data_IF_961535258120
#
_entry.id   IF_961535258120
#
_cell.length_a   1.000
_cell.length_b   1.000
_cell.length_c   1.000
_cell.angle_alpha   90.00
_cell.angle_beta   90.00
_cell.angle_gamma   90.00
#
_symmetry.space_group_name_H-M   'P 1'
#
loop_
_entity.id
_entity.type
_entity.pdbx_description
1 polymer ?
#
# COMPACT_ATOMS: atom_id res chain seq x y z
N UNK A 1 15.01 13.49 2.02
CA UNK A 1 15.25 12.63 3.14
C UNK A 1 13.66 12.12 3.87
N UNK A 2 13.34 12.85 4.51
CA UNK A 2 11.81 13.32 5.13
C UNK A 2 10.51 12.35 4.23
N UNK A 3 10.59 12.88 2.74
CA UNK A 3 9.48 12.49 2.07
C UNK A 3 9.49 10.99 1.71
N UNK A 4 10.90 10.37 1.28
CA UNK A 4 11.32 9.09 1.22
C UNK A 4 11.12 8.05 2.35
N UNK A 5 10.92 8.48 3.36
CA UNK A 5 10.24 7.16 4.59
C UNK A 5 9.16 7.54 5.42
N UNK A 6 8.49 8.81 4.56
CA UNK A 6 6.45 8.74 4.88
C UNK A 6 6.31 7.71 3.63
N UNK A 7 6.30 8.32 2.75
CA UNK A 7 6.13 7.08 1.64
C UNK A 7 6.73 5.72 1.82
N UNK A 8 7.71 5.43 2.16
CA UNK A 8 7.87 4.17 2.15
C UNK A 8 7.37 3.62 3.22
N UNK A 9 7.03 4.60 4.71
CA UNK A 9 6.05 3.68 5.48
C UNK A 9 4.52 3.63 5.47
N UNK A 10 4.07 4.27 4.56
CA UNK A 10 2.77 4.27 3.34
C UNK A 10 2.82 2.99 2.51
N UNK A 11 3.88 2.71 1.86
CA UNK A 11 4.26 1.46 0.82
C UNK A 11 4.12 -0.15 1.93
N UNK A 12 4.70 0.03 3.53
CA UNK A 12 5.06 -1.19 3.60
C UNK A 12 3.52 -1.11 4.45
N UNK A 13 2.91 -0.21 4.63
CA UNK A 13 1.67 -0.34 5.42
C UNK A 13 0.60 -0.61 4.81
N UNK A 14 0.49 -0.66 3.24
CA UNK A 14 -0.63 -1.18 2.41
C UNK A 14 -0.06 -2.53 2.46
N UNK A 15 1.29 -2.73 2.34
CA UNK A 15 1.60 -4.03 1.96
C UNK A 15 1.32 -5.20 3.05
N UNK A 16 1.37 -4.36 3.61
CA UNK A 16 1.26 -5.42 5.99
C UNK A 16 -0.18 -5.62 5.49
N UNK A 17 -1.37 -4.36 4.71
CA UNK A 17 -3.03 -4.48 4.83
C UNK A 17 -2.80 -5.68 4.08
N UNK A 18 -2.76 -5.33 3.03
CA UNK A 18 -3.01 -6.40 2.07
C UNK A 18 -2.44 -7.67 1.90
N UNK A 19 -1.30 -8.15 2.48
CA UNK A 19 -1.09 -9.50 2.88
C UNK A 19 -1.79 -10.28 3.95
N UNK A 20 -1.91 -9.03 5.44
CA UNK A 20 -2.99 -10.02 5.90
C UNK A 20 -4.39 -10.32 5.20
N UNK A 21 -4.89 -9.15 4.95
CA UNK A 21 -6.16 -9.48 4.32
C UNK A 21 -5.97 -10.73 2.81
N UNK A 22 -5.19 -11.02 2.35
CA UNK A 22 -4.56 -12.08 2.01
C UNK A 22 -4.91 -13.62 1.94
N UNK A 23 -4.52 -13.57 3.65
CA UNK A 23 -4.63 -14.45 3.97
C UNK A 23 -5.95 -15.23 4.63
N UNK A 24 -6.23 -13.80 5.71
CA UNK A 24 -7.53 -13.64 5.86
C UNK A 24 -8.21 -14.54 4.62
N UNK A 25 -8.67 -13.58 3.29
CA UNK A 25 -9.25 -13.94 2.68
C UNK A 25 -9.22 -15.79 2.10
N UNK A 26 -8.07 -16.05 1.61
CA UNK A 26 -7.68 -17.76 1.58
C UNK A 26 -8.80 -18.43 2.84
N UNK A 27 -8.79 -18.22 4.35
CA UNK A 27 -9.39 -18.73 5.38
C UNK A 27 -10.70 -18.88 5.03
N UNK A 28 -11.18 -17.22 5.01
CA UNK A 28 -12.80 -16.90 4.88
C UNK A 28 -13.03 -17.63 3.03
N UNK A 29 -12.53 -17.81 2.40
CA UNK A 29 -12.48 -18.07 1.44
C UNK A 29 -13.24 -17.12 0.24
N UNK A 30 -13.35 -15.84 0.25
CA UNK A 30 -13.27 -14.48 -0.68
C UNK A 30 -11.92 -14.72 -1.46
N UNK A 31 -11.15 -15.42 -1.28
CA UNK A 31 -9.95 -16.07 -2.14
C UNK A 31 -10.11 -16.65 -2.39
N UNK A 32 -10.31 -16.85 -3.73
CA UNK A 32 -10.46 -18.57 -4.39
C UNK A 32 -9.85 -18.48 -5.41
N UNK A 33 -10.03 -19.64 -6.37
CA UNK A 33 -9.06 -20.14 -7.84
C UNK A 33 -9.68 -18.61 -8.41
N UNK A 34 -10.88 -18.60 -8.66
CA UNK A 34 -11.78 -17.12 -9.42
C UNK A 34 -11.17 -15.95 -9.31
N UNK A 35 -10.04 -15.56 -8.45
CA UNK A 35 -9.65 -14.13 -7.94
C UNK A 35 -8.33 -14.02 -7.54
N UNK A 36 -7.75 -15.21 -7.17
CA UNK A 36 -6.02 -15.21 -6.76
C UNK A 36 -5.32 -14.42 -7.42
N UNK A 37 -5.77 -14.95 -8.91
CA UNK A 37 -4.52 -14.07 -9.60
C UNK A 37 -4.44 -12.65 -9.89
N UNK A 38 -5.76 -11.84 -9.50
CA UNK A 38 -5.73 -10.58 -9.35
C UNK A 38 -5.01 -10.45 -7.73
N UNK A 39 -4.81 -11.25 -7.01
CA UNK A 39 -4.53 -10.71 -5.59
C UNK A 39 -2.64 -11.15 -5.50
N UNK A 40 -2.65 -12.05 -6.48
CA UNK A 40 -0.89 -12.17 -6.51
C UNK A 40 -0.19 -11.01 -7.45
N UNK A 41 -1.22 -10.25 -8.35
CA UNK A 41 -0.95 -9.29 -9.04
C UNK A 41 -0.75 -8.17 -8.19
N UNK A 42 -1.91 -7.45 -7.14
CA UNK A 42 -2.08 -6.46 -6.45
C UNK A 42 -0.30 -6.95 -5.07
N UNK A 43 0.14 -8.07 -4.94
CA UNK A 43 0.50 -8.06 -4.30
C UNK A 43 1.76 -8.23 -4.72
N UNK A 44 2.17 -8.76 -5.84
CA UNK A 44 3.75 -8.46 -6.77
C UNK A 44 3.80 -6.89 -6.95
N UNK A 45 2.81 -5.92 -7.10
CA UNK A 45 2.87 -4.69 -7.43
C UNK A 45 3.35 -4.09 -6.51
N UNK A 46 2.72 -4.10 -5.12
CA UNK A 46 3.33 -3.61 -3.80
C UNK A 46 4.41 -3.94 -3.76
N UNK A 47 5.05 -5.05 -3.73
CA UNK A 47 6.54 -5.63 -3.25
C UNK A 47 7.05 -4.72 -4.12
N UNK A 48 6.71 -4.61 -5.56
CA UNK A 48 7.52 -4.26 -6.82
C UNK A 48 7.62 -2.49 -6.55
N UNK A 49 6.98 -2.12 -6.24
CA UNK A 49 7.35 -0.84 -5.47
C UNK A 49 8.03 -0.02 -4.82
N UNK A 50 7.50 -0.67 -3.82
CA UNK A 50 8.17 -0.30 -2.57
C UNK A 50 9.95 -0.91 -2.52
N UNK A 51 9.93 -2.14 -3.16
CA UNK A 51 11.49 -2.54 -3.47
C UNK A 51 11.89 -2.07 -4.27
N UNK A 52 11.35 -1.32 -5.41
CA UNK A 52 11.87 -0.60 -6.95
C UNK A 52 12.55 0.82 -5.80
N UNK A 53 11.72 1.49 -4.89
CA UNK A 53 11.69 2.72 -4.57
C UNK A 53 12.74 2.70 -3.65
N UNK A 54 12.98 1.76 -2.89
CA UNK A 54 14.11 1.01 -1.61
C UNK A 54 15.62 1.23 -2.43
N UNK A 55 15.67 -0.02 -3.58
CA UNK A 55 16.94 -0.48 -4.44
C UNK A 55 17.49 1.37 -5.07
N UNK A 56 16.60 2.09 -5.70
CA UNK A 56 16.78 3.51 -6.24
C UNK A 56 17.25 4.02 -5.51
N UNK A 57 17.02 3.98 -4.02
CA UNK A 57 17.49 4.93 -2.96
C UNK A 57 19.25 4.51 -2.42
N UNK A 58 19.07 2.97 -2.44
CA UNK A 58 20.25 2.96 -2.50
C UNK A 58 21.40 3.17 -3.47
N UNK A 59 20.79 3.42 -4.76
CA UNK A 59 21.72 3.64 -5.60
C UNK A 59 21.99 5.34 -5.77
N UNK A 60 21.64 6.30 -5.37
CA UNK A 60 21.43 7.66 -5.14
C UNK A 60 20.78 8.11 -5.51
N UNK A 61 19.95 7.60 -6.20
CA UNK A 61 18.71 7.95 -7.23
C UNK A 61 17.33 8.60 -6.47
N UNK A 62 17.52 9.26 -5.24
CA UNK A 62 16.22 9.85 -4.60
C UNK A 62 15.42 10.57 -5.05
N UNK A 63 15.25 11.72 -5.94
CA UNK A 63 13.71 11.66 -6.84
C UNK A 63 13.38 10.40 -7.62
N UNK A 64 14.01 9.77 -8.23
CA UNK A 64 13.56 8.63 -8.51
C UNK A 64 12.56 7.75 -7.71
N UNK A 65 13.26 7.36 -6.40
CA UNK A 65 12.84 6.60 -5.18
C UNK A 65 11.79 7.34 -4.67
N UNK A 66 11.69 8.52 -4.65
CA UNK A 66 10.35 9.38 -4.22
C UNK A 66 9.02 9.37 -5.03
N UNK A 67 9.61 9.51 -6.30
CA UNK A 67 8.38 8.88 -7.08
C UNK A 67 7.74 8.01 -7.81
N UNK A 68 9.16 6.91 -7.61
CA UNK A 68 8.25 5.44 -7.41
C UNK A 68 6.99 5.06 -6.29
N UNK A 69 8.06 5.42 -5.03
CA UNK A 69 7.37 5.16 -3.82
C UNK A 69 5.71 6.18 -3.81
N UNK A 70 5.62 7.09 -4.10
CA UNK A 70 4.40 7.87 -4.25
C UNK A 70 3.14 7.32 -5.11
N UNK A 71 3.65 6.34 -5.71
CA UNK A 71 2.74 5.58 -6.45
C UNK A 71 1.62 5.29 -5.68
N UNK A 72 2.24 4.94 -4.43
CA UNK A 72 1.16 3.80 -3.84
C UNK A 72 0.82 4.79 -2.37
N UNK A 73 1.99 5.20 -1.73
CA UNK A 73 2.30 6.14 -0.82
C UNK A 73 1.40 7.54 -0.26
N UNK A 74 0.85 7.95 -1.86
CA UNK A 74 -0.01 9.21 -1.96
C UNK A 74 -1.79 8.45 -1.91
N UNK A 75 -1.53 7.53 -2.67
CA UNK A 75 -3.09 6.64 -2.25
C UNK A 75 -3.22 5.86 -1.24
N UNK A 76 -2.51 5.81 -0.49
CA UNK A 76 -2.25 5.19 1.18
C UNK A 76 -2.29 6.38 2.16
N UNK A 77 -2.08 7.07 2.05
CA UNK A 77 -2.19 8.39 2.84
C UNK A 77 -3.14 9.21 2.94
N UNK A 78 -3.87 9.12 1.46
CA UNK A 78 -5.07 9.55 1.19
C UNK A 78 -6.34 8.97 2.00
N UNK A 79 -6.33 7.83 1.42
CA UNK A 79 -6.88 6.45 1.95
C UNK A 79 -7.01 6.71 3.53
N UNK A 80 -5.64 6.79 4.29
CA UNK A 80 -5.61 6.42 5.90
C UNK A 80 -6.22 7.72 6.11
N UNK A 81 -6.49 9.28 5.74
CA UNK A 81 -6.94 10.51 6.33
C UNK A 81 -8.58 10.74 5.84
N UNK A 82 -8.82 9.53 5.03
CA UNK A 82 -10.35 9.57 4.75
C UNK A 82 -10.75 9.23 6.43
N UNK A 83 -10.14 7.43 6.07
CA UNK A 83 -10.65 7.01 7.11
C UNK A 83 -10.61 7.21 8.42
N UNK A 84 -9.28 8.57 8.59
CA UNK A 84 -9.32 8.93 9.97
C UNK A 84 -10.89 10.39 9.91
N UNK A 85 -11.19 10.76 8.88
CA UNK A 85 -12.12 11.53 8.56
C UNK A 85 -13.40 11.04 9.46
N UNK A 86 -13.43 9.45 8.54
CA UNK A 86 -14.63 9.16 9.06
C UNK A 86 -14.81 8.66 10.49
N UNK A 87 -13.80 8.33 11.04
CA UNK A 87 -13.84 8.14 12.55
C UNK A 87 -13.83 9.52 13.72
N UNK A 88 -13.85 10.35 13.09
CA UNK A 88 -13.19 12.02 13.50
C UNK A 88 -14.76 12.95 13.19
N UNK A 89 -15.10 12.40 12.54
CA UNK A 89 -16.52 13.54 12.27
C UNK A 89 -17.84 12.51 12.11
N UNK A 90 -17.86 11.15 12.77
CA UNK A 90 -18.93 10.66 12.90
C UNK A 90 -19.93 10.50 12.03
N UNK A 91 -19.41 10.57 10.52
CA UNK A 91 -20.80 11.06 9.73
C UNK A 91 -22.11 10.37 9.93
N UNK A 92 -23.31 10.71 9.64
CA UNK A 92 -24.67 9.85 9.48
C UNK A 92 -24.84 8.96 8.05
N UNK A 93 -24.29 7.56 8.10
CA UNK A 93 -24.50 7.13 6.32
C UNK A 93 -26.14 7.37 6.57
N UNK A 94 -27.02 8.20 6.08
CA UNK A 94 -28.21 8.15 5.55
C UNK A 94 -28.46 8.78 4.53
#
# INVERSE_FOLDING_TARGET
MRLFYLFLTADVIALLIAVYFFFEGIGDGSISASNIGLWLVLLGGLFAVTGLGSALRLRGQNTKANVVLALVGIPTILAGLFVLTVFVSQPRWN
#
